data_IF_673432448082
#
_entry.id   IF_673432448082
#
_cell.length_a   1.000
_cell.length_b   1.000
_cell.length_c   1.000
_cell.angle_alpha   90.00
_cell.angle_beta   90.00
_cell.angle_gamma   90.00
#
_symmetry.space_group_name_H-M   'P 1'
#
loop_
_entity.id
_entity.type
_entity.pdbx_description
1 polymer ?
#
# COMPACT_ATOMS: atom_id res chain seq x y z
N UNK A 1 12.02 14.49 -0.39
CA UNK A 1 13.66 15.20 -0.22
C UNK A 1 14.74 14.08 -0.63
N UNK A 2 14.72 13.13 -0.40
CA UNK A 2 15.94 11.50 -0.33
C UNK A 2 16.00 11.66 -2.38
N UNK A 3 14.48 11.59 -2.63
CA UNK A 3 15.05 10.99 -4.43
C UNK A 3 15.33 12.26 -5.07
N UNK A 4 14.59 13.65 -4.61
CA UNK A 4 15.21 14.57 -5.51
C UNK A 4 17.25 15.15 -5.15
N UNK A 5 17.57 14.73 -4.31
CA UNK A 5 18.87 14.66 -3.75
C UNK A 5 19.66 13.78 -4.32
N UNK A 6 19.19 12.59 -4.56
CA UNK A 6 20.07 11.39 -5.01
C UNK A 6 19.81 11.79 -6.71
N UNK A 7 19.03 12.57 -7.03
CA UNK A 7 18.76 12.68 -8.57
C UNK A 7 19.78 13.94 -9.12
N UNK A 8 19.76 14.90 -7.99
CA UNK A 8 20.94 15.87 -8.20
C UNK A 8 22.51 15.35 -7.79
N UNK A 9 22.58 14.67 -7.06
CA UNK A 9 23.94 13.96 -6.93
C UNK A 9 24.42 12.89 -8.14
N UNK A 10 23.34 12.22 -8.62
CA UNK A 10 23.90 11.44 -9.76
C UNK A 10 23.80 12.62 -11.40
N UNK A 11 23.34 13.76 -11.24
CA UNK A 11 23.65 14.81 -12.32
C UNK A 11 25.02 15.27 -12.19
N UNK A 12 25.35 15.53 -10.66
CA UNK A 12 26.89 16.25 -10.81
C UNK A 12 27.84 15.47 -11.02
N UNK A 13 27.65 14.05 -10.32
CA UNK A 13 28.70 13.22 -10.47
C UNK A 13 28.62 13.05 -12.27
N UNK A 14 27.79 13.09 -12.88
CA UNK A 14 27.82 12.65 -14.60
C UNK A 14 28.14 13.88 -15.01
N UNK A 15 28.45 15.34 -14.17
CA UNK A 15 28.74 16.55 -15.24
C UNK A 15 30.34 16.68 -14.49
N UNK A 16 31.07 15.74 -13.20
CA UNK A 16 32.12 15.56 -12.93
C UNK A 16 32.61 14.81 -13.68
N UNK A 17 32.17 13.98 -14.32
CA UNK A 17 32.88 12.27 -14.84
C UNK A 17 33.15 13.56 -16.03
N UNK A 18 32.26 13.82 -16.92
CA UNK A 18 32.47 14.58 -18.17
C UNK A 18 33.35 15.83 -18.35
N UNK A 19 33.52 16.38 -17.44
CA UNK A 19 34.94 17.13 -17.21
C UNK A 19 36.03 17.04 -16.84
N UNK A 20 36.29 15.53 -16.08
CA UNK A 20 37.46 14.58 -15.88
C UNK A 20 37.52 13.56 -17.28
N UNK A 21 36.79 13.28 -17.76
CA UNK A 21 37.28 12.36 -18.66
C UNK A 21 37.77 12.76 -20.15
N UNK A 22 36.80 13.64 -20.49
CA UNK A 22 37.28 14.52 -21.77
C UNK A 22 37.48 15.70 -21.80
N UNK A 23 38.49 16.25 -23.01
CA UNK A 23 39.30 17.75 -23.16
C UNK A 23 38.57 18.70 -23.12
N UNK A 24 38.78 19.23 -22.03
CA UNK A 24 38.24 20.44 -21.66
C UNK A 24 37.60 21.53 -22.67
N UNK A 25 38.70 21.65 -23.62
CA UNK A 25 38.73 22.53 -24.63
C UNK A 25 37.35 22.56 -25.12
N UNK A 26 36.29 22.93 -24.99
CA UNK A 26 34.94 22.41 -25.76
C UNK A 26 34.83 22.44 -27.50
N UNK A 27 35.38 23.31 -28.03
CA UNK A 27 35.57 23.24 -29.65
C UNK A 27 36.59 22.06 -30.05
N UNK A 28 37.21 21.31 -29.77
CA UNK A 28 37.72 20.57 -29.75
C UNK A 28 37.29 19.21 -29.13
N UNK A 29 36.10 19.27 -28.58
CA UNK A 29 35.19 17.59 -28.26
C UNK A 29 34.54 17.37 -29.44
N UNK A 30 34.58 15.91 -29.77
CA UNK A 30 34.42 15.45 -30.65
C UNK A 30 33.68 13.86 -30.31
N UNK A 31 33.06 12.67 -30.54
CA UNK A 31 32.38 11.35 -30.18
C UNK A 31 34.31 10.72 -29.36
N UNK A 32 35.17 11.18 -29.92
CA UNK A 32 36.30 10.19 -30.16
C UNK A 32 37.49 11.18 -28.96
N UNK A 33 36.87 12.27 -27.84
CA UNK A 33 37.60 13.43 -27.41
C UNK A 33 38.66 13.13 -26.51
N UNK A 34 38.58 11.70 -25.70
CA UNK A 34 38.67 11.37 -24.90
C UNK A 34 39.88 12.21 -24.03
N UNK A 35 40.29 12.31 -22.61
CA UNK A 35 41.60 13.03 -22.11
C UNK A 35 42.63 12.20 -22.47
N UNK A 36 42.43 10.95 -22.13
CA UNK A 36 43.57 9.77 -22.64
C UNK A 36 43.00 8.38 -23.24
N UNK A 37 43.84 7.56 -23.66
CA UNK A 37 43.24 6.00 -23.89
C UNK A 37 43.01 5.35 -22.75
N UNK A 38 43.63 5.60 -21.41
CA UNK A 38 43.23 5.10 -20.12
C UNK A 38 41.78 5.73 -19.50
N UNK A 39 41.16 6.93 -20.02
CA UNK A 39 39.99 7.49 -19.73
C UNK A 39 38.91 6.77 -20.60
N UNK A 40 39.38 6.70 -21.69
CA UNK A 40 38.55 5.97 -22.60
C UNK A 40 38.27 4.78 -22.37
N UNK A 41 38.96 3.59 -21.99
CA UNK A 41 38.76 2.42 -21.51
C UNK A 41 37.90 2.15 -19.99
N UNK A 42 38.27 3.35 -19.40
CA UNK A 42 37.32 2.97 -18.30
C UNK A 42 36.10 3.49 -18.15
N UNK A 43 35.58 4.48 -19.16
CA UNK A 43 34.76 5.38 -19.53
C UNK A 43 33.60 3.95 -20.24
N UNK A 44 34.48 3.41 -21.17
CA UNK A 44 33.45 1.98 -21.48
C UNK A 44 33.09 0.80 -20.72
N UNK A 45 34.16 0.69 -20.07
CA UNK A 45 34.14 -0.82 -18.89
C UNK A 45 33.45 0.25 -18.07
N UNK A 46 33.26 1.13 -17.27
CA UNK A 46 32.06 1.70 -16.29
C UNK A 46 30.68 1.45 -17.17
N UNK A 47 30.42 2.39 -18.55
CA UNK A 47 29.10 2.19 -19.07
C UNK A 47 28.37 0.70 -18.98
N UNK A 48 29.42 0.27 -19.81
CA UNK A 48 28.85 -1.46 -20.19
C UNK A 48 28.87 -2.28 -18.72
N UNK A 49 29.37 -1.99 -17.46
CA UNK A 49 29.03 -2.20 -16.19
C UNK A 49 27.70 -1.98 -15.64
N UNK A 50 27.69 -0.85 -15.59
CA UNK A 50 26.09 0.28 -15.20
C UNK A 50 25.30 -0.56 -16.18
N UNK A 51 25.27 -0.40 -17.36
CA UNK A 51 24.15 -0.64 -18.23
C UNK A 51 24.05 -2.43 -17.49
N UNK A 52 24.68 -3.51 -17.95
CA UNK A 52 24.30 -4.56 -17.44
C UNK A 52 23.69 -4.66 -15.99
N UNK A 53 24.21 -3.73 -15.05
CA UNK A 53 23.76 -3.60 -13.54
C UNK A 53 22.13 -3.04 -13.55
N UNK A 54 22.01 -1.69 -13.96
CA UNK A 54 20.70 -0.88 -14.35
C UNK A 54 19.95 -2.34 -14.45
N UNK A 55 20.24 -3.22 -15.90
CA UNK A 55 19.13 -4.21 -16.23
C UNK A 55 18.83 -5.02 -15.64
N UNK A 56 19.77 -5.53 -14.54
CA UNK A 56 19.62 -6.07 -13.58
C UNK A 56 18.41 -6.13 -12.47
N UNK A 57 19.11 -4.78 -12.14
CA UNK A 57 18.18 -3.49 -10.92
C UNK A 57 16.63 -3.72 -11.60
N UNK A 58 16.48 -3.79 -12.89
CA UNK A 58 15.38 -3.40 -13.33
C UNK A 58 14.33 -4.44 -13.24
N UNK A 59 14.66 -5.68 -14.12
CA UNK A 59 14.01 -6.84 -13.95
C UNK A 59 14.00 -7.26 -12.62
N UNK A 60 14.86 -7.05 -11.48
CA UNK A 60 14.43 -7.95 -9.89
C UNK A 60 13.04 -6.90 -9.80
N UNK A 61 13.01 -5.51 -10.13
CA UNK A 61 12.20 -4.53 -9.60
C UNK A 61 10.84 -4.90 -10.34
N UNK A 62 10.63 -5.56 -11.74
CA UNK A 62 9.64 -5.61 -12.09
C UNK A 62 8.98 -7.11 -11.66
N UNK A 63 10.24 -8.37 -11.28
CA UNK A 63 9.68 -9.70 -10.70
C UNK A 63 9.09 -9.30 -9.35
N UNK A 64 9.85 -8.54 -8.48
CA UNK A 64 9.45 -7.87 -7.48
C UNK A 64 8.19 -7.38 -6.71
N UNK A 65 7.58 -6.57 -8.06
CA UNK A 65 6.16 -5.99 -8.12
C UNK A 65 5.05 -7.07 -8.79
N UNK A 66 5.75 -7.68 -9.51
CA UNK A 66 4.55 -9.27 -9.92
C UNK A 66 4.51 -9.60 -8.85
N UNK A 67 5.76 -10.67 -7.93
CA UNK A 67 5.64 -11.58 -7.27
C UNK A 67 4.58 -10.50 -6.05
N UNK A 68 4.76 -9.33 -5.61
CA UNK A 68 4.14 -8.76 -4.48
C UNK A 68 2.88 -9.02 -5.13
N UNK A 69 2.21 -8.40 -6.43
CA UNK A 69 1.18 -8.56 -7.20
C UNK A 69 0.28 -9.99 -6.92
N UNK A 70 1.06 -10.66 -7.54
CA UNK A 70 0.23 -12.09 -7.02
C UNK A 70 -0.05 -12.75 -5.27
N UNK A 71 0.69 -12.00 -4.74
CA UNK A 71 0.42 -12.16 -3.16
C UNK A 71 -0.31 -11.52 -2.51
N UNK A 72 -0.46 -10.15 -3.43
CA UNK A 72 -1.70 -9.35 -2.94
C UNK A 72 -2.58 -9.57 -2.84
N UNK A 73 -3.30 -10.71 -3.79
CA UNK A 73 -4.53 -10.93 -4.14
C UNK A 73 -5.56 -11.07 -3.05
N UNK A 74 -5.45 -10.96 -1.84
CA UNK A 74 -5.80 -10.94 -0.72
C UNK A 74 -5.74 -9.65 0.24
N UNK A 75 -5.27 -8.54 -0.32
CA UNK A 75 -4.63 -7.40 0.21
C UNK A 75 -6.14 -6.61 0.67
N UNK A 76 -6.13 -6.20 1.55
CA UNK A 76 -7.38 -4.72 1.73
C UNK A 76 -7.73 -4.17 0.47
N UNK A 77 -6.52 -3.35 -0.03
CA UNK A 77 -7.12 -2.83 -1.08
C UNK A 77 -7.72 -3.41 -2.50
N UNK A 78 -7.43 -4.51 -2.06
CA UNK A 78 -8.26 -5.66 -3.75
C UNK A 78 -9.46 -5.87 -3.31
N UNK A 79 -9.67 -6.32 -1.61
CA UNK A 79 -11.39 -6.78 -1.10
C UNK A 79 -11.86 -5.58 -1.08
N UNK A 80 -11.52 -4.78 -0.17
CA UNK A 80 -12.28 -3.50 0.23
C UNK A 80 -13.93 -2.63 -1.66
N UNK A 81 -12.78 -1.99 -2.71
CA UNK A 81 -14.11 -2.37 -3.29
C UNK A 81 -15.12 -3.64 -3.62
N UNK A 82 -14.71 -4.89 -3.38
CA UNK A 82 -16.04 -6.23 -3.57
C UNK A 82 -16.83 -5.66 -2.81
N UNK A 83 -16.81 -5.40 -1.29
CA UNK A 83 -17.79 -4.96 -0.67
C UNK A 83 -18.45 -3.46 -0.39
N UNK A 84 -17.42 -2.59 -0.78
CA UNK A 84 -18.10 -1.02 -0.91
C UNK A 84 -17.81 -0.29 -1.61
N UNK A 85 -18.54 0.76 -2.12
CA UNK A 85 -18.09 1.87 -3.07
C UNK A 85 -17.16 2.71 -1.98
N UNK A 86 -16.26 3.34 -2.70
CA UNK A 86 -14.90 4.05 -1.81
C UNK A 86 -15.74 5.33 -1.63
N UNK A 87 -15.46 5.67 -0.93
CA UNK A 87 -16.01 6.89 -0.06
C UNK A 87 -15.29 8.66 -0.05
N UNK A 88 -15.28 9.73 -0.96
CA UNK A 88 -14.74 10.40 -1.78
C UNK A 88 -14.74 12.24 -0.53
N UNK A 89 -15.70 11.68 -0.04
CA UNK A 89 -15.96 12.81 0.82
C UNK A 89 -15.78 12.44 2.11
N UNK A 90 -14.65 13.72 2.73
CA UNK A 90 -14.30 13.24 4.33
C UNK A 90 -15.71 13.46 5.25
N UNK A 91 -15.24 12.13 6.50
CA UNK A 91 -16.49 12.25 7.54
C UNK A 91 -15.83 11.76 8.47
N UNK A 92 -17.21 12.12 9.51
CA UNK A 92 -16.64 11.29 10.83
C UNK A 92 -17.69 10.03 11.24
N UNK A 93 -17.46 9.02 10.35
CA UNK A 93 -18.70 8.17 10.66
C UNK A 93 -17.88 7.34 11.11
N UNK A 94 -18.08 6.63 12.05
CA UNK A 94 -17.64 5.60 12.61
C UNK A 94 -17.83 4.31 12.11
N UNK A 95 -16.15 3.60 11.97
CA UNK A 95 -16.11 2.10 11.18
C UNK A 95 -15.39 1.34 11.48
N UNK A 96 -16.09 0.10 11.72
CA UNK A 96 -15.07 -1.02 11.93
C UNK A 96 -14.69 -1.90 11.42
N UNK A 97 -13.68 -2.06 10.74
CA UNK A 97 -12.88 -3.04 10.07
C UNK A 97 -12.52 -4.26 10.66
N UNK A 98 -13.35 -5.44 10.37
CA UNK A 98 -13.09 -6.28 10.60
C UNK A 98 -11.88 -7.13 9.85
N UNK A 99 -10.93 -7.65 10.12
CA UNK A 99 -9.55 -7.88 9.43
C UNK A 99 -9.06 -9.47 9.73
N UNK A 100 -9.14 -10.41 9.34
CA UNK A 100 -8.21 -11.80 10.08
C UNK A 100 -6.99 -11.35 10.29
N UNK A 101 -6.35 -10.75 9.42
CA UNK A 101 -4.56 -10.77 9.48
C UNK A 101 -4.35 -9.58 10.70
N UNK A 102 -3.93 -10.43 11.70
CA UNK A 102 -3.16 -9.89 13.10
C UNK A 102 -2.49 -8.74 12.52
N UNK A 103 -1.14 -9.09 12.18
CA UNK A 103 -0.01 -8.54 11.29
C UNK A 103 -0.53 -7.22 10.72
N UNK A 104 -1.57 -7.05 9.85
CA UNK A 104 -2.08 -5.57 9.50
C UNK A 104 -2.98 -5.18 10.34
N UNK A 105 -3.59 -5.58 11.25
CA UNK A 105 -3.87 -4.75 12.48
C UNK A 105 -3.03 -4.13 13.65
N UNK A 106 -1.85 -5.20 13.84
CA UNK A 106 -1.15 -4.39 14.63
C UNK A 106 0.21 -3.66 13.86
N UNK A 107 0.06 -3.45 12.71
CA UNK A 107 0.76 -3.08 11.52
C UNK A 107 0.52 -1.35 11.69
N UNK A 108 -0.87 -1.44 11.59
CA UNK A 108 -2.15 -0.35 11.53
C UNK A 108 -2.23 0.10 10.05
N UNK A 109 -1.74 -1.15 9.39
CA UNK A 109 -1.73 -0.78 7.79
C UNK A 109 -3.08 -1.00 7.18
N UNK A 110 -4.23 -2.25 7.93
CA UNK A 110 -5.60 -2.02 8.06
C UNK A 110 -6.77 -0.91 8.25
N UNK A 111 -6.04 -0.28 9.72
CA UNK A 111 -6.58 0.60 10.15
C UNK A 111 -6.24 1.91 8.69
N UNK A 112 -5.13 1.92 8.68
CA UNK A 112 -4.66 3.34 7.30
C UNK A 112 -5.62 2.77 6.02
N UNK A 113 -5.65 1.96 5.50
CA UNK A 113 -5.98 1.33 4.17
C UNK A 113 -7.95 1.99 4.35
N UNK A 114 -8.12 1.37 5.40
CA UNK A 114 -9.63 1.43 5.57
C UNK A 114 -9.96 3.15 5.98
N UNK A 115 -9.28 3.75 6.54
CA UNK A 115 -9.40 4.99 6.71
C UNK A 115 -9.03 6.12 5.42
N UNK A 116 -8.34 5.97 4.55
CA UNK A 116 -8.44 6.46 3.26
C UNK A 116 -9.30 5.91 1.84
N UNK A 117 -10.08 4.50 2.72
CA UNK A 117 -11.00 3.96 1.40
C UNK A 117 -12.45 4.48 2.03
N UNK A 118 -12.86 4.95 3.14
CA UNK A 118 -13.45 5.66 3.35
C UNK A 118 -13.73 6.69 4.13
N UNK A 119 -12.60 7.32 3.64
CA UNK A 119 -12.35 8.71 4.10
C UNK A 119 -13.09 8.99 5.35
N UNK A 120 -13.00 8.43 6.37
CA UNK A 120 -13.53 8.59 7.61
C UNK A 120 -12.13 9.02 8.73
N UNK A 121 -12.32 9.51 9.54
CA UNK A 121 -10.94 10.04 10.33
C UNK A 121 -11.22 9.00 11.73
N UNK A 122 -12.42 8.53 11.90
CA UNK A 122 -13.07 7.56 13.08
C UNK A 122 -13.19 6.12 12.42
N UNK A 123 -12.13 5.24 11.69
CA UNK A 123 -12.26 3.80 11.43
C UNK A 123 -11.25 3.36 11.99
N UNK A 124 -11.61 2.29 12.84
CA UNK A 124 -10.83 1.59 13.63
C UNK A 124 -10.53 -0.13 13.05
N UNK A 125 -9.31 -0.56 12.58
CA UNK A 125 -9.32 -2.09 12.58
C UNK A 125 -9.55 -2.87 13.52
N UNK A 126 -9.94 -4.32 13.81
CA UNK A 126 -9.93 -4.82 14.91
C UNK A 126 -10.10 -6.81 13.66
N UNK A 127 -9.24 -7.50 14.94
CA UNK A 127 -9.29 -8.77 14.64
C UNK A 127 -9.62 -9.61 15.67
N UNK A 128 -9.26 -9.44 16.89
CA UNK A 128 -9.90 -9.94 18.07
C UNK A 128 -11.45 -9.95 18.24
N UNK A 129 -12.06 -10.65 18.35
CA UNK A 129 -13.61 -10.43 18.65
C UNK A 129 -14.40 -11.91 19.80
N UNK A 130 -12.49 -12.33 20.66
CA UNK A 130 -12.88 -13.49 21.75
C UNK A 130 -13.75 -12.50 22.80
N UNK A 131 -15.19 -12.43 23.06
CA UNK A 131 -15.81 -12.14 23.61
C UNK A 131 -17.27 -12.02 24.41
N UNK A 132 -17.67 -11.80 24.94
CA UNK A 132 -19.22 -12.26 25.47
C UNK A 132 -20.12 -11.39 24.68
N UNK A 133 -21.15 -12.41 24.53
CA UNK A 133 -22.44 -11.46 23.39
C UNK A 133 -22.49 -10.37 23.55
N UNK A 134 -22.64 -10.36 25.09
CA UNK A 134 -23.01 -8.93 25.90
C UNK A 134 -22.46 -7.74 25.37
N UNK A 135 -21.31 -8.25 25.47
CA UNK A 135 -20.07 -7.30 25.00
C UNK A 135 -19.31 -6.75 23.58
N UNK A 136 -19.98 -7.84 22.69
CA UNK A 136 -19.57 -8.04 21.32
C UNK A 136 -20.96 -6.81 21.16
N UNK A 137 -22.10 -7.10 21.71
CA UNK A 137 -23.61 -6.32 20.99
C UNK A 137 -22.70 -4.50 21.74
N UNK A 138 -22.30 -4.46 22.50
CA UNK A 138 -21.92 -3.00 23.25
C UNK A 138 -20.93 -2.62 21.89
N UNK A 139 -20.07 -3.51 21.51
CA UNK A 139 -18.81 -3.07 20.83
C UNK A 139 -19.30 -2.98 19.50
N UNK A 140 -20.45 -3.88 19.08
CA UNK A 140 -20.89 -3.63 17.56
C UNK A 140 -21.54 -2.12 17.41
N UNK A 141 -22.47 -1.72 18.71
CA UNK A 141 -23.51 -0.52 18.51
C UNK A 141 -23.02 0.66 18.99
N UNK A 142 -21.45 0.63 19.28
CA UNK A 142 -20.34 1.68 19.18
C UNK A 142 -20.12 2.57 18.02
N UNK A 143 -20.32 1.30 16.72
CA UNK A 143 -19.99 1.89 15.65
C UNK A 143 -21.26 2.13 14.57
N UNK A 144 -20.96 3.24 13.57
CA UNK A 144 -22.41 3.24 12.81
C UNK A 144 -22.16 2.21 11.58
N UNK A 145 -21.21 1.79 11.04
CA UNK A 145 -20.22 0.34 10.18
C UNK A 145 -19.85 -0.21 10.20
N UNK A 146 -19.79 -1.63 9.77
CA UNK A 146 -18.79 -2.57 9.78
C UNK A 146 -18.50 -3.10 8.45
N UNK A 147 -17.31 -2.76 8.37
CA UNK A 147 -16.74 -3.43 6.76
C UNK A 147 -15.99 -4.88 7.18
N UNK A 148 -16.32 -6.14 6.46
CA UNK A 148 -15.93 -7.10 6.17
C UNK A 148 -15.65 -7.51 5.12
N UNK A 149 -14.39 -7.40 4.87
CA UNK A 149 -13.57 -7.40 3.58
C UNK A 149 -13.17 -9.33 3.67
N UNK A 150 -13.17 -9.84 4.43
CA UNK A 150 -12.80 -11.54 4.52
C UNK A 150 -13.76 -11.73 5.27
N UNK A 151 -13.96 -13.43 5.13
CA UNK A 151 -14.55 -14.18 6.35
C UNK A 151 -13.70 -13.72 7.72
N UNK A 152 -14.25 -13.88 9.03
CA UNK A 152 -13.96 -14.16 9.96
C UNK A 152 -14.60 -14.68 11.03
N UNK A 153 -13.57 -15.86 11.31
CA UNK A 153 -14.32 -17.19 12.40
C UNK A 153 -15.03 -16.84 13.64
N UNK A 154 -14.45 -15.64 14.56
CA UNK A 154 -14.72 -15.15 15.79
C UNK A 154 -15.74 -14.21 15.60
N UNK A 155 -15.48 -12.68 14.51
CA UNK A 155 -16.27 -12.19 14.11
C UNK A 155 -17.83 -12.99 14.44
N UNK A 156 -18.00 -13.99 13.08
CA UNK A 156 -19.04 -14.61 12.44
C UNK A 156 -19.78 -15.31 13.14
N UNK A 157 -19.00 -16.01 14.15
CA UNK A 157 -19.49 -16.86 15.47
C UNK A 157 -20.26 -16.33 16.30
N UNK A 158 -19.36 -14.68 16.88
CA UNK A 158 -20.15 -13.77 18.01
C UNK A 158 -21.47 -12.93 17.21
N UNK A 159 -21.46 -12.84 15.82
CA UNK A 159 -22.54 -12.53 14.84
C UNK A 159 -23.74 -13.30 15.56
N UNK A 160 -23.55 -14.66 15.06
CA UNK A 160 -24.59 -15.69 15.15
C UNK A 160 -25.09 -15.71 16.57
N UNK A 161 -24.36 -15.74 16.97
CA UNK A 161 -24.33 -16.03 18.76
C UNK A 161 -25.57 -14.40 19.26
N UNK A 162 -25.12 -13.53 18.65
CA UNK A 162 -25.33 -12.33 19.74
C UNK A 162 -26.69 -11.61 18.61
N UNK A 163 -27.20 -11.93 17.37
CA UNK A 163 -28.03 -11.38 16.70
C UNK A 163 -28.66 -12.12 15.64
N UNK A 164 -28.42 -13.59 15.88
CA UNK A 164 -28.91 -14.74 14.73
C UNK A 164 -28.19 -14.50 13.18
N UNK A 165 -27.17 -13.80 12.92
CA UNK A 165 -26.49 -13.41 11.60
C UNK A 165 -25.53 -14.45 11.07
N UNK A 166 -25.11 -14.63 10.15
CA UNK A 166 -24.36 -15.56 10.15
C UNK A 166 -23.43 -14.73 8.63
N UNK A 167 -23.17 -13.41 8.22
CA UNK A 167 -22.48 -13.03 7.51
C UNK A 167 -21.25 -13.24 7.30
N UNK A 168 -20.56 -13.57 6.33
CA UNK A 168 -19.37 -13.39 5.60
C UNK A 168 -18.77 -12.55 4.88
N UNK A 169 -18.86 -11.81 4.02
CA UNK A 169 -18.80 -10.76 3.91
C UNK A 169 -19.77 -9.42 3.16
N UNK A 170 -18.86 -8.13 3.44
CA UNK A 170 -19.69 -6.88 3.13
C UNK A 170 -19.37 -5.56 3.89
N UNK A 171 -20.04 -4.25 3.32
CA UNK A 171 -20.23 -3.67 4.47
C UNK A 171 -21.68 -3.83 4.96
N UNK A 172 -21.73 -3.26 6.07
CA UNK A 172 -22.67 -3.36 6.88
C UNK A 172 -23.08 -1.79 7.80
N UNK A 173 -24.23 -1.53 7.76
CA UNK A 173 -24.99 -0.83 8.56
C UNK A 173 -24.88 -1.32 9.75
N UNK A 174 -24.91 -0.62 11.04
CA UNK A 174 -25.18 -1.23 12.56
C UNK A 174 -26.83 -0.39 12.74
N UNK A 175 -27.17 -1.31 13.32
CA UNK A 175 -28.40 -0.83 13.64
C UNK A 175 -29.41 -1.87 14.95
N UNK A 176 -30.43 -1.39 15.98
CA UNK A 176 -30.30 -1.94 17.33
C UNK A 176 -30.63 -3.62 17.35
N UNK A 177 -31.33 -3.97 16.23
CA UNK A 177 -31.51 -5.75 16.28
C UNK A 177 -30.47 -5.93 15.28
N UNK A 178 -29.13 -5.94 14.42
CA UNK A 178 -28.47 -6.45 14.04
C UNK A 178 -27.61 -5.51 12.77
N UNK A 179 -27.24 -6.48 11.90
CA UNK A 179 -26.71 -5.68 10.68
C UNK A 179 -27.20 -5.43 9.37
N UNK A 180 -27.15 -4.55 8.68
CA UNK A 180 -27.93 -4.70 7.96
C UNK A 180 -26.45 -4.26 6.35
N UNK A 181 -26.63 -4.60 5.26
CA UNK A 181 -26.10 -5.16 4.35
C UNK A 181 -26.91 -3.37 3.32
N UNK A 182 -25.48 -3.16 3.14
CA UNK A 182 -25.23 -1.73 2.31
C UNK A 182 -23.72 -1.30 1.29
N UNK A 183 -23.84 -1.00 0.14
CA UNK A 183 -23.10 -0.46 0.01
C UNK A 183 -22.06 0.00 -0.09
N UNK A 184 -21.66 1.44 0.71
CA UNK A 184 -21.45 2.47 0.89
C UNK A 184 -21.56 2.96 2.27
N UNK A 185 -20.71 3.92 3.01
CA UNK A 185 -20.74 4.96 3.67
C UNK A 185 -21.63 6.14 3.85
N UNK A 186 -22.17 6.30 4.43
CA UNK A 186 -23.25 7.85 4.04
C UNK A 186 -22.54 9.03 4.80
N UNK A 187 -21.49 9.93 3.92
CA UNK A 187 -21.23 10.80 5.16
C UNK A 187 -22.17 11.40 6.23
#
# INVERSE_FOLDING_TARGET
>A
MVVLNLFLAALAIAIAMDRAMFVQEIQKRGVRSFSSLITKNIYQFTTLALMIFSTILMISEIDGVEYNNAHSQEALPVQLPQIAKQTTKYNHQKVLLVDPHQDDVASYYAGYVGKYYFFSDNLVAREDFMMSPTDFKKLVQSYQYIALPEWHRTFTVMLQKTYHQDYRTGLFRVTPEGLVKVRQVKP
#
